data_IF_626674338086
#
_entry.id   IF_626674338086
#
_cell.length_a   1.000
_cell.length_b   1.000
_cell.length_c   1.000
_cell.angle_alpha   90.00
_cell.angle_beta   90.00
_cell.angle_gamma   90.00
#
_symmetry.space_group_name_H-M   'P 1'
#
loop_
_entity.id
_entity.type
_entity.pdbx_description
1 polymer ?
#
# COMPACT_ATOMS: atom_id res chain seq x y z
N UNK A 1 -5.44 18.20 -7.12
CA UNK A 1 -5.36 17.11 -6.70
C UNK A 1 -5.74 15.85 -7.55
N UNK A 2 -5.33 14.57 -7.28
CA UNK A 2 -5.80 13.59 -8.03
C UNK A 2 -6.60 12.81 -7.71
N UNK A 3 -7.66 12.10 -8.38
CA UNK A 3 -8.95 12.14 -8.25
C UNK A 3 -9.30 10.44 -8.11
N UNK A 4 -10.68 9.87 -7.95
CA UNK A 4 -11.18 9.01 -7.70
C UNK A 4 -10.15 7.97 -8.61
N UNK A 5 -10.29 8.43 -10.37
CA UNK A 5 -9.94 7.66 -11.26
C UNK A 5 -8.08 7.60 -11.60
N UNK A 6 -7.37 8.74 -11.43
CA UNK A 6 -5.94 8.83 -11.17
C UNK A 6 -5.46 7.58 -10.24
N UNK A 7 -6.28 7.88 -8.47
CA UNK A 7 -5.60 6.93 -7.85
C UNK A 7 -6.20 5.49 -8.27
N UNK A 8 -7.45 4.88 -8.68
CA UNK A 8 -7.32 4.08 -9.05
C UNK A 8 -6.43 3.23 -10.33
N UNK A 9 -6.07 4.36 -11.35
CA UNK A 9 -4.47 3.89 -12.36
C UNK A 9 -3.65 3.50 -11.63
N UNK A 10 -3.15 4.08 -10.62
CA UNK A 10 -1.91 4.28 -10.19
C UNK A 10 -1.68 3.15 -9.37
N UNK A 11 -3.08 2.73 -8.39
CA UNK A 11 -2.96 1.63 -7.78
C UNK A 11 -3.19 0.21 -8.95
N UNK A 12 -3.61 0.41 -9.55
CA UNK A 12 -3.47 -1.03 -10.94
C UNK A 12 -2.23 -1.25 -11.37
N UNK A 13 -1.91 0.24 -11.66
CA UNK A 13 0.10 -0.05 -12.19
C UNK A 13 0.70 -0.56 -11.42
N UNK A 14 0.72 0.06 -9.99
CA UNK A 14 1.50 -0.77 -9.04
C UNK A 14 1.25 -1.76 -9.05
N UNK A 15 -0.38 -2.50 -8.32
CA UNK A 15 -0.24 -3.97 -8.39
C UNK A 15 0.09 -4.89 -9.70
N UNK A 16 0.03 -4.23 -10.90
CA UNK A 16 -0.03 -5.47 -12.39
C UNK A 16 1.94 -5.15 -11.86
N UNK A 17 2.82 -4.24 -11.63
CA UNK A 17 4.21 -4.18 -11.39
C UNK A 17 4.74 -5.42 -10.77
N UNK A 18 4.11 -5.10 -9.50
CA UNK A 18 4.85 -6.09 -8.48
C UNK A 18 4.01 -7.52 -8.58
N UNK A 19 3.54 -8.14 -9.29
CA UNK A 19 3.01 -8.95 -9.87
C UNK A 19 3.58 -9.42 -11.13
N UNK A 20 4.81 -8.64 -11.67
CA UNK A 20 5.57 -9.31 -12.56
C UNK A 20 6.93 -10.00 -12.48
N UNK A 21 7.13 -10.85 -13.32
CA UNK A 21 8.03 -12.19 -12.70
C UNK A 21 9.48 -11.22 -12.15
N UNK A 22 9.98 -10.16 -12.60
CA UNK A 22 11.44 -9.34 -11.83
C UNK A 22 11.09 -8.76 -10.46
N UNK A 23 9.88 -9.15 -9.97
CA UNK A 23 9.33 -9.34 -8.23
C UNK A 23 8.95 -10.34 -7.95
N UNK A 24 8.75 -11.55 -8.53
CA UNK A 24 8.61 -12.86 -8.07
C UNK A 24 9.38 -13.04 -6.82
N UNK A 25 8.85 -13.32 -5.55
CA UNK A 25 9.46 -13.69 -4.55
C UNK A 25 10.14 -15.00 -4.33
N UNK A 26 9.88 -15.65 -5.33
CA UNK A 26 10.76 -17.13 -5.81
C UNK A 26 12.13 -16.72 -6.11
N UNK A 27 12.60 -15.32 -7.33
CA UNK A 27 13.46 -15.18 -7.75
C UNK A 27 14.13 -13.91 -7.56
N UNK A 28 13.53 -12.71 -7.25
CA UNK A 28 13.55 -11.52 -7.05
C UNK A 28 14.90 -10.84 -6.01
N UNK A 29 15.63 -9.96 -6.26
CA UNK A 29 16.89 -9.62 -5.57
C UNK A 29 16.24 -8.55 -4.84
N UNK A 30 15.51 -7.94 -5.34
CA UNK A 30 14.53 -6.61 -5.52
C UNK A 30 13.73 -6.46 -4.12
N UNK A 31 13.86 -7.15 -3.23
CA UNK A 31 12.94 -7.58 -1.86
C UNK A 31 12.69 -5.83 -1.16
N UNK A 32 13.64 -4.89 -1.19
CA UNK A 32 12.85 -3.42 -1.00
C UNK A 32 11.96 -2.79 -2.17
N UNK A 33 11.82 -3.03 -3.21
CA UNK A 33 11.07 -2.50 -4.28
C UNK A 33 9.98 -3.32 -3.88
N UNK A 34 10.21 -4.69 -3.98
CA UNK A 34 8.43 -5.20 -3.75
C UNK A 34 7.59 -4.33 -2.54
N UNK A 35 8.27 -4.32 -1.26
CA UNK A 35 7.32 -3.85 -0.13
C UNK A 35 7.29 -1.98 -0.17
N UNK A 36 7.92 -1.17 -1.18
CA UNK A 36 7.58 -0.06 -2.11
C UNK A 36 6.49 -0.04 -2.65
N UNK A 37 6.53 -0.89 -3.57
CA UNK A 37 5.57 -0.95 -4.16
C UNK A 37 3.83 -1.68 -3.79
N UNK A 38 4.37 -2.77 -2.85
CA UNK A 38 2.89 -2.82 -2.30
C UNK A 38 2.62 -1.63 -1.37
N UNK A 39 3.38 -0.75 -0.49
CA UNK A 39 2.85 0.41 0.06
C UNK A 39 2.15 1.51 -1.06
N UNK A 40 2.99 1.63 -1.90
CA UNK A 40 2.14 2.39 -3.50
C UNK A 40 0.88 2.35 -3.42
N UNK A 41 0.91 0.62 -3.84
CA UNK A 41 -0.51 0.26 -4.21
C UNK A 41 -1.40 0.30 -3.21
N UNK A 42 -1.44 -0.12 -2.05
CA UNK A 42 -2.07 0.44 -0.95
C UNK A 42 -2.61 1.46 -0.51
N UNK A 43 -1.65 3.06 -0.32
CA UNK A 43 -1.61 4.24 -0.77
C UNK A 43 -2.95 4.59 -1.84
N UNK A 44 -2.42 4.38 -3.19
CA UNK A 44 -3.38 4.97 -3.91
C UNK A 44 -4.83 3.92 -3.45
N UNK A 45 -5.02 2.79 -3.14
CA UNK A 45 -6.26 2.72 -3.17
C UNK A 45 -6.65 3.37 -1.89
N UNK A 46 -6.23 3.04 -0.65
CA UNK A 46 -6.47 4.25 0.46
C UNK A 46 -7.15 5.71 -0.16
N UNK A 47 -6.49 6.54 -1.15
CA UNK A 47 -6.56 7.78 -1.75
C UNK A 47 -7.74 7.98 -2.16
N UNK A 48 -7.99 6.50 -3.53
CA UNK A 48 -8.98 6.35 -4.22
C UNK A 48 -10.91 6.50 -3.16
N UNK A 49 -10.57 5.54 -1.89
CA UNK A 49 -11.29 5.47 -1.21
C UNK A 49 -11.76 6.78 -0.18
N UNK A 50 -11.24 7.65 -0.02
CA UNK A 50 -10.75 9.11 -0.20
C UNK A 50 -11.46 10.06 -0.89
N UNK A 51 -11.47 9.88 -2.00
CA UNK A 51 -11.45 11.13 -2.97
C UNK A 51 -13.26 10.63 -3.68
N UNK A 52 -13.81 9.48 -3.25
CA UNK A 52 -14.78 9.27 -3.46
C UNK A 52 -15.95 10.01 -2.43
N UNK A 53 -15.38 10.34 -1.28
CA UNK A 53 -16.09 11.60 -0.37
C UNK A 53 -15.42 12.51 -0.45
N UNK A 54 -15.13 13.13 -1.70
CA UNK A 54 -14.58 14.57 -1.28
C UNK A 54 -13.50 14.82 -0.20
N UNK A 55 -12.50 13.99 0.37
CA UNK A 55 -11.61 13.87 0.85
C UNK A 55 -10.74 13.60 0.33
N UNK A 56 -9.15 14.28 0.43
CA UNK A 56 -7.85 14.37 0.31
C UNK A 56 -7.07 14.13 0.97
N UNK A 57 -5.74 13.38 1.01
CA UNK A 57 -4.80 14.07 1.64
C UNK A 57 -2.95 14.02 1.20
N UNK A 58 -2.70 15.33 1.33
CA UNK A 58 -1.68 16.24 0.34
C UNK A 58 -0.40 15.61 1.13
N UNK A 59 -0.25 15.08 2.09
CA UNK A 59 0.89 14.50 2.61
C UNK A 59 0.36 13.21 3.45
N UNK A 60 1.89 12.28 3.71
CA UNK A 60 1.87 11.00 4.52
C UNK A 60 1.05 11.40 6.11
N UNK A 61 1.21 12.50 6.83
CA UNK A 61 0.73 12.70 7.80
C UNK A 61 -0.76 12.82 8.04
N UNK A 62 -1.29 13.32 6.67
CA UNK A 62 -2.92 13.86 6.69
C UNK A 62 -3.07 12.16 5.97
N UNK A 63 -2.63 11.21 5.16
CA UNK A 63 -2.58 10.03 4.78
C UNK A 63 -3.24 9.17 6.09
N UNK A 64 -2.15 8.87 6.86
CA UNK A 64 -2.15 8.29 8.00
C UNK A 64 -3.29 8.77 9.32
N UNK A 65 -3.55 10.06 9.63
CA UNK A 65 -4.41 10.23 10.56
C UNK A 65 -5.83 10.04 9.76
N UNK A 66 -5.91 10.03 8.69
CA UNK A 66 -6.99 9.71 7.92
C UNK A 66 -7.36 7.93 7.93
N UNK A 67 -6.31 7.25 7.78
CA UNK A 67 -7.03 5.76 7.56
C UNK A 67 -6.48 5.40 9.71
N UNK A 68 -6.29 6.67 10.52
CA UNK A 68 -6.25 5.92 11.95
C UNK A 68 -7.73 6.31 12.17
N UNK A 69 -8.58 7.36 11.60
CA UNK A 69 -9.68 8.52 12.27
C UNK A 69 -11.08 7.73 11.37
N UNK A 70 -10.66 7.85 10.13
CA UNK A 70 -11.83 7.19 9.30
C UNK A 70 -12.35 5.68 9.83
N UNK A 71 -13.81 5.57 10.40
CA UNK A 71 -14.30 4.53 10.72
C UNK A 71 -14.30 3.24 9.80
N UNK A 72 -14.63 3.49 8.28
CA UNK A 72 -14.33 2.64 7.13
C UNK A 72 -12.85 1.66 7.15
N UNK A 73 -11.67 2.28 7.69
CA UNK A 73 -10.34 1.94 7.73
C UNK A 73 -10.20 1.41 9.12
N UNK A 74 -10.92 1.11 10.20
CA UNK A 74 -10.82 0.71 11.01
C UNK A 74 -9.89 -0.89 11.02
N UNK A 75 -10.55 -2.06 10.05
CA UNK A 75 -9.72 -2.90 9.47
C UNK A 75 -8.41 -3.23 9.43
N UNK A 76 -8.30 -2.01 7.95
CA UNK A 76 -7.14 -1.99 7.56
C UNK A 76 -5.98 -1.10 8.41
N UNK A 77 -6.08 -0.71 9.42
CA UNK A 77 -5.04 0.20 10.29
C UNK A 77 -4.05 0.06 10.80
N UNK A 78 -3.84 -1.61 11.06
CA UNK A 78 -2.43 -1.81 11.51
C UNK A 78 -1.70 -2.40 10.49
N UNK A 79 -2.48 -2.97 9.70
CA UNK A 79 -1.70 -3.53 8.51
C UNK A 79 -1.41 -2.53 7.40
N UNK A 80 -1.95 -1.01 7.48
CA UNK A 80 -1.08 -0.07 6.45
C UNK A 80 -0.12 0.18 7.24
N UNK A 81 -0.17 0.82 8.45
CA UNK A 81 0.98 1.32 9.21
C UNK A 81 2.26 0.47 9.42
N UNK A 82 1.78 -0.98 9.16
CA UNK A 82 2.76 -1.71 9.11
C UNK A 82 3.73 -1.22 7.67
N UNK A 83 3.05 -1.83 6.20
CA UNK A 83 3.72 -0.99 5.26
C UNK A 83 4.47 -0.04 4.59
N UNK A 84 3.82 1.00 5.60
CA UNK A 84 3.97 2.47 5.58
C UNK A 84 5.44 2.72 6.12
N UNK A 85 5.68 2.20 7.60
CA UNK A 85 6.64 1.83 8.39
C UNK A 85 8.05 0.83 7.60
N UNK A 86 7.58 0.39 7.15
CA UNK A 86 8.52 -1.41 6.33
C UNK A 86 8.90 -0.78 5.13
N UNK A 87 8.19 0.30 3.99
CA UNK A 87 8.40 1.03 3.05
C UNK A 87 9.26 2.24 2.91
N UNK A 88 9.18 3.24 4.33
CA UNK A 88 10.22 3.76 4.97
C UNK A 88 11.44 3.17 5.04
N UNK A 89 11.64 2.37 5.81
CA UNK A 89 13.07 1.48 5.95
C UNK A 89 13.34 0.83 4.69
N UNK A 90 12.57 0.67 3.83
CA UNK A 90 13.16 0.16 2.46
C UNK A 90 13.88 1.21 2.02
N UNK A 91 12.77 2.35 1.70
CA UNK A 91 13.61 3.26 1.08
C UNK A 91 15.21 4.37 1.48
N UNK A 92 14.95 4.66 3.21
CA UNK A 92 15.39 5.43 4.04
C UNK A 92 16.52 4.84 4.60
N UNK A 93 15.88 3.56 5.17
CA UNK A 93 16.80 2.53 6.06
C UNK A 93 18.01 1.84 5.93
N UNK A 94 18.17 1.41 4.16
CA UNK A 94 19.33 0.64 3.89
C UNK A 94 19.18 -0.76 4.83
N UNK A 95 18.10 -1.16 5.25
CA UNK A 95 18.07 -2.39 5.85
C UNK A 95 17.90 -3.43 4.80
N UNK A 96 18.38 -4.75 5.00
CA UNK A 96 18.39 -6.07 4.02
C UNK A 96 17.11 -6.32 4.66
N UNK A 97 15.86 -6.93 3.79
CA UNK A 97 15.02 -7.67 3.80
C UNK A 97 15.16 -9.13 3.47
N UNK A 98 14.85 -9.99 4.21
CA UNK A 98 14.32 -11.45 3.88
C UNK A 98 13.00 -11.61 3.07
N UNK A 99 13.04 -12.74 2.59
CA UNK A 99 11.67 -13.08 1.40
C UNK A 99 10.35 -13.68 2.46
N UNK A 100 10.70 -14.37 3.62
CA UNK A 100 9.63 -14.39 4.66
C UNK A 100 8.85 -13.18 5.44
N UNK A 101 9.59 -12.34 5.44
CA UNK A 101 9.26 -10.86 5.70
C UNK A 101 8.62 -10.43 4.94
N UNK A 102 8.99 -10.38 3.56
CA UNK A 102 7.95 -9.60 2.51
C UNK A 102 6.93 -10.49 2.18
N UNK A 103 7.00 -11.82 2.72
CA UNK A 103 5.59 -12.83 2.31
C UNK A 103 4.58 -12.18 2.93
N UNK A 104 4.93 -11.92 4.04
CA UNK A 104 4.08 -11.50 5.25
C UNK A 104 3.43 -10.29 5.20
N UNK A 105 4.12 -9.23 4.24
CA UNK A 105 3.76 -7.74 3.80
C UNK A 105 3.00 -8.14 2.27
N UNK A 106 3.06 -9.16 1.79
CA UNK A 106 2.12 -9.10 0.63
C UNK A 106 0.88 -9.49 1.55
N UNK A 107 0.65 -10.32 2.39
CA UNK A 107 -0.27 -10.64 3.10
C UNK A 107 -1.18 -9.70 3.52
N UNK A 108 -0.56 -8.90 4.06
CA UNK A 108 -0.67 -7.64 4.88
C UNK A 108 -1.77 -7.06 3.71
N UNK A 109 -1.07 -6.30 2.44
CA UNK A 109 -1.55 -5.98 1.58
C UNK A 109 -3.02 -6.45 0.71
N UNK A 110 -2.90 -7.70 0.76
CA UNK A 110 -3.77 -8.79 0.14
C UNK A 110 -5.13 -8.45 1.22
N UNK A 111 -5.05 -8.63 2.78
CA UNK A 111 -5.85 -7.69 3.21
C UNK A 111 -6.34 -6.85 3.39
N UNK A 112 -5.58 -5.63 3.10
CA UNK A 112 -6.13 -4.10 2.96
C UNK A 112 -7.03 -4.21 1.58
N UNK A 113 -6.41 -4.60 0.68
CA UNK A 113 -7.20 -4.58 -0.64
C UNK A 113 -8.83 -6.19 -0.45
N UNK A 114 -8.80 -6.73 -0.10
CA UNK A 114 -10.12 -7.34 0.40
C UNK A 114 -10.93 -6.79 1.14
N UNK A 115 -10.64 -5.84 2.22
CA UNK A 115 -11.09 -5.20 2.75
C UNK A 115 -11.80 -3.82 2.09
N UNK A 116 -11.20 -2.98 1.68
CA UNK A 116 -11.43 -2.04 1.24
C UNK A 116 -12.43 -2.49 -0.31
N UNK A 117 -11.60 -3.31 -1.20
CA UNK A 117 -12.40 -3.64 -2.32
C UNK A 117 -14.05 -4.01 -2.16
N UNK A 118 -14.27 -5.00 -0.96
CA UNK A 118 -15.78 -5.31 -0.74
C UNK A 118 -16.05 -4.20 -0.18
N UNK A 119 -15.58 -3.65 0.62
CA UNK A 119 -17.12 -2.06 0.89
C UNK A 119 -16.97 -0.94 -0.60
N UNK A 120 -17.56 -1.88 -1.90
CA UNK A 120 -17.88 -1.09 -2.80
C UNK A 120 -19.09 -1.40 -3.31
#
# INVERSE_FOLDING_TARGET
MPGYKEHYYQYMKNKELVSEKIFSLDDTKYLDWVITILFYAALHLVEMKLAKNNVHSEDHVKRNNAVATVSRFKSIRSAYDVLYRESRKARYGCCPFNRDKVEQYRALFDHIEKELLKAS
#
